data_IF_682856126340
#
_entry.id   IF_682856126340
#
_cell.length_a   1.000
_cell.length_b   1.000
_cell.length_c   1.000
_cell.angle_alpha   90.00
_cell.angle_beta   90.00
_cell.angle_gamma   90.00
#
_symmetry.space_group_name_H-M   'P 1'
#
loop_
_entity.id
_entity.type
_entity.pdbx_description
1 polymer ?
#
# COMPACT_ATOMS: atom_id res chain seq x y z
N UNK A 1 -0.76 -4.36 11.71
CA UNK A 1 0.27 -3.25 11.39
C UNK A 1 1.07 -2.49 11.90
N UNK A 2 0.51 -1.78 12.76
CA UNK A 2 0.84 -1.11 13.91
C UNK A 2 2.18 -0.98 14.50
N UNK A 3 2.73 -2.54 14.64
CA UNK A 3 4.00 -3.01 15.40
C UNK A 3 4.80 -3.09 14.28
N UNK A 4 4.51 -2.97 13.11
CA UNK A 4 5.52 -3.44 11.50
C UNK A 4 5.94 -1.75 11.42
N UNK A 5 5.82 -0.62 12.04
CA UNK A 5 5.95 0.59 11.41
C UNK A 5 6.47 1.34 12.78
N UNK A 6 6.97 0.67 13.74
CA UNK A 6 7.60 1.00 14.79
C UNK A 6 6.76 1.76 15.74
N UNK A 7 7.62 3.01 16.39
CA UNK A 7 7.63 3.97 17.02
C UNK A 7 6.43 5.13 16.60
N UNK A 8 5.85 4.84 15.25
CA UNK A 8 5.27 5.92 14.83
C UNK A 8 4.14 5.13 14.91
N UNK A 9 3.54 4.02 15.02
CA UNK A 9 2.09 3.44 15.53
C UNK A 9 1.80 3.41 16.16
N UNK A 10 2.01 4.31 17.52
CA UNK A 10 0.91 5.26 18.42
C UNK A 10 0.41 6.33 17.45
N UNK A 11 1.25 6.93 17.00
CA UNK A 11 0.58 8.53 16.17
C UNK A 11 -0.66 8.25 15.43
N UNK A 12 -0.18 6.96 13.89
CA UNK A 12 -1.01 6.68 13.35
C UNK A 12 -2.32 6.40 13.91
N UNK A 13 -2.37 5.33 14.71
CA UNK A 13 -3.45 4.89 15.69
C UNK A 13 -4.15 6.13 16.00
N UNK A 14 -3.59 7.10 16.78
CA UNK A 14 -4.11 8.18 17.33
C UNK A 14 -4.71 9.12 16.38
N UNK A 15 -4.76 9.55 15.15
CA UNK A 15 -4.87 9.99 14.11
C UNK A 15 -6.50 10.06 13.67
N UNK A 16 -6.70 11.48 13.81
CA UNK A 16 -8.38 10.94 13.22
C UNK A 16 -8.79 10.63 11.66
N UNK A 17 -7.82 11.31 11.08
CA UNK A 17 -7.68 11.48 9.62
C UNK A 17 -8.06 9.83 8.93
N UNK A 18 -8.90 9.50 7.99
CA UNK A 18 -9.08 8.34 7.09
C UNK A 18 -7.71 7.61 6.75
N UNK A 19 -7.91 6.07 6.91
CA UNK A 19 -6.63 5.72 6.84
C UNK A 19 -6.76 4.58 5.86
N UNK A 20 -6.77 4.06 4.53
CA UNK A 20 -6.42 3.43 4.05
C UNK A 20 -5.29 2.28 3.69
N UNK A 21 -5.21 1.09 4.55
CA UNK A 21 -4.17 0.02 4.15
C UNK A 21 -4.20 -0.73 2.40
N UNK A 22 -2.98 -0.68 2.00
CA UNK A 22 -2.46 -1.20 1.16
C UNK A 22 -1.34 -2.32 1.40
N UNK A 23 -2.09 -3.41 1.14
CA UNK A 23 -1.11 -4.50 1.59
C UNK A 23 -0.89 -5.55 1.08
N UNK A 24 -0.15 -6.39 0.97
CA UNK A 24 -0.11 -7.88 0.44
C UNK A 24 0.52 -9.25 1.77
N UNK A 25 0.90 -8.41 2.78
CA UNK A 25 1.10 -9.43 4.13
C UNK A 25 -0.47 -10.31 4.21
N UNK A 26 -0.39 -11.11 5.46
CA UNK A 26 -1.63 -11.84 5.74
C UNK A 26 -1.53 -11.53 7.26
N UNK A 27 -3.26 -11.41 7.16
CA UNK A 27 -3.67 -10.76 8.78
C UNK A 27 -3.41 -9.41 8.81
N UNK A 28 -4.51 -9.07 7.95
CA UNK A 28 -4.13 -7.43 8.30
C UNK A 28 -5.19 -7.24 9.81
N UNK A 29 -4.33 -5.54 9.99
CA UNK A 29 -5.04 -4.90 11.21
C UNK A 29 -6.68 -4.40 10.74
N UNK A 30 -7.17 -4.26 11.90
CA UNK A 30 -8.16 -3.78 11.74
C UNK A 30 -8.91 -2.43 11.84
N UNK A 31 -7.67 -1.66 12.34
CA UNK A 31 -7.70 -0.10 12.38
C UNK A 31 -8.14 0.64 11.17
N UNK A 32 -7.86 0.41 9.56
CA UNK A 32 -8.45 0.79 8.86
C UNK A 32 -9.70 1.10 8.06
N UNK A 33 -10.09 2.33 7.89
CA UNK A 33 -11.45 2.67 7.64
C UNK A 33 -10.90 2.04 6.30
N UNK A 34 -10.71 1.60 5.29
CA UNK A 34 -10.53 0.52 4.07
C UNK A 34 -9.13 0.24 3.82
N UNK A 35 -9.45 -0.97 3.65
CA UNK A 35 -7.99 -2.34 3.67
C UNK A 35 -8.39 -3.15 1.88
N UNK A 36 -7.31 -2.76 1.36
CA UNK A 36 -6.85 -3.23 0.65
C UNK A 36 -5.83 -4.29 0.95
N UNK A 37 -6.30 -5.93 1.02
CA UNK A 37 -4.99 -7.10 1.65
C UNK A 37 -5.27 -7.95 0.39
N UNK A 38 -4.16 -8.67 -0.01
CA UNK A 38 -4.26 -9.08 -1.41
C UNK A 38 -2.80 -9.99 -1.20
N UNK A 39 -3.16 -11.34 -0.20
CA UNK A 39 -1.87 -11.90 0.45
C UNK A 39 -1.61 -12.64 -0.90
N UNK A 40 -2.23 -12.87 -1.85
CA UNK A 40 -1.64 -13.84 -3.27
C UNK A 40 -1.02 -13.02 -4.47
N UNK A 41 -0.99 -11.96 -4.26
CA UNK A 41 -0.26 -10.94 -5.04
C UNK A 41 1.17 -11.03 -4.64
N UNK A 42 2.10 -10.77 -5.49
CA UNK A 42 3.72 -10.72 -5.13
C UNK A 42 4.17 -9.73 -4.40
N UNK A 43 3.72 -8.66 -4.33
CA UNK A 43 4.63 -7.36 -3.52
C UNK A 43 2.82 -5.90 -3.51
N UNK A 44 3.27 -5.47 -2.41
CA UNK A 44 2.15 -4.14 -2.76
C UNK A 44 2.28 -3.33 -3.75
N UNK A 45 3.71 -3.43 -4.52
CA UNK A 45 3.69 -2.46 -5.15
C UNK A 45 3.24 -2.89 -6.55
N UNK A 46 2.35 -4.58 -6.82
CA UNK A 46 2.15 -4.52 -7.77
C UNK A 46 0.34 -4.19 -7.46
N UNK A 47 0.15 -3.96 -6.17
CA UNK A 47 -1.06 -3.31 -5.71
C UNK A 47 -1.47 -1.97 -5.99
N UNK A 48 -0.41 -1.22 -6.06
CA UNK A 48 -0.15 0.11 -5.81
C UNK A 48 -0.45 0.29 -7.75
N UNK A 49 0.35 -0.49 -8.60
CA UNK A 49 0.28 -0.60 -10.22
C UNK A 49 -1.47 -0.84 -10.69
N UNK A 50 -1.57 -2.06 -10.15
CA UNK A 50 -3.29 -2.15 -10.29
C UNK A 50 -4.30 -1.13 -9.71
N UNK A 51 -3.94 -0.58 -8.85
CA UNK A 51 -4.84 1.09 -8.26
C UNK A 51 -4.50 2.32 -9.35
N UNK A 52 -3.47 2.63 -9.80
CA UNK A 52 -3.14 3.62 -10.41
C UNK A 52 -3.70 3.07 -12.15
N UNK A 53 -3.69 1.73 -12.33
CA UNK A 53 -4.17 1.33 -13.44
C UNK A 53 -5.91 1.75 -13.65
N UNK A 54 -6.38 1.38 -12.73
CA UNK A 54 -7.52 1.06 -12.44
C UNK A 54 -8.58 2.52 -12.29
N UNK A 55 -7.57 3.64 -11.56
CA UNK A 55 -8.20 5.08 -11.85
C UNK A 55 -7.66 6.03 -13.06
N UNK A 56 -6.66 5.01 -14.18
CA UNK A 56 -7.10 5.64 -15.38
C UNK A 56 -5.53 6.34 -15.69
N UNK A 57 -4.94 6.05 -14.29
CA UNK A 57 -3.58 7.44 -14.56
C UNK A 57 -2.14 6.27 -14.62
N UNK A 58 -2.87 5.22 -15.65
CA UNK A 58 -1.62 4.44 -16.20
C UNK A 58 -0.18 5.66 -16.93
N UNK A 59 -1.27 6.01 -18.23
CA UNK A 59 -0.57 7.43 -18.89
C UNK A 59 0.17 8.33 -18.28
N UNK A 60 -0.40 8.73 -17.41
CA UNK A 60 0.06 10.21 -16.33
C UNK A 60 1.96 9.23 -15.71
N UNK A 61 1.69 8.11 -15.57
CA UNK A 61 2.95 7.62 -15.00
C UNK A 61 4.55 8.20 -15.30
N UNK A 62 5.39 8.52 -14.65
CA UNK A 62 6.57 9.27 -14.89
C UNK A 62 7.49 7.84 -14.77
N UNK A 63 8.41 8.25 -15.43
CA UNK A 63 9.51 7.09 -15.61
C UNK A 63 10.37 6.91 -14.30
N UNK A 64 10.13 7.69 -13.35
CA UNK A 64 10.67 7.43 -11.89
C UNK A 64 10.06 6.71 -11.09
N UNK A 65 8.07 7.13 -10.87
CA UNK A 65 7.11 6.58 -10.04
C UNK A 65 7.48 4.68 -10.93
N UNK A 66 7.50 4.75 -12.51
CA UNK A 66 7.35 3.13 -12.76
C UNK A 66 8.69 2.45 -12.29
N UNK A 67 9.74 3.15 -12.54
CA UNK A 67 10.97 2.73 -11.90
C UNK A 67 11.13 2.04 -10.53
N UNK A 68 10.00 2.87 -9.54
CA UNK A 68 10.20 2.59 -8.13
C UNK A 68 9.05 1.25 -7.84
N UNK A 69 8.01 1.39 -8.50
CA UNK A 69 7.05 0.52 -8.53
C UNK A 69 7.71 -0.80 -9.55
N UNK A 70 8.31 -0.68 -10.18
CA UNK A 70 9.16 -2.29 -11.14
C UNK A 70 10.23 -2.83 -9.66
N UNK A 71 10.85 -2.12 -9.25
CA UNK A 71 12.13 -2.10 -7.94
C UNK A 71 11.47 -2.54 -6.89
N UNK A 72 10.07 -2.33 -6.41
CA UNK A 72 9.06 -3.18 -5.43
C UNK A 72 8.47 -4.29 -5.87
N UNK A 73 8.28 -4.59 -7.13
CA UNK A 73 8.39 -5.95 -7.62
C UNK A 73 9.11 -7.24 -7.82
N UNK A 74 10.38 -6.50 -7.98
CA UNK A 74 11.58 -7.68 -7.96
C UNK A 74 11.81 -7.52 -6.75
N UNK A 75 12.02 -6.63 -6.23
CA UNK A 75 12.62 -7.21 -4.45
C UNK A 75 11.85 -8.28 -3.65
#
# INVERSE_FOLDING_TARGET
>A
ILKRVGDIGPVIAASPAQKVLIDHHPYPDTLFDVTVSHPEISSTSELIFRLLFQMGEYEGLTREEAACIYCGMMT
#
